data_IF_940067054000
#
_entry.id   IF_940067054000
#
_cell.length_a   1.000
_cell.length_b   1.000
_cell.length_c   1.000
_cell.angle_alpha   90.00
_cell.angle_beta   90.00
_cell.angle_gamma   90.00
#
_symmetry.space_group_name_H-M   'P 1'
#
loop_
_entity.id
_entity.type
_entity.pdbx_description
1 polymer ?
#
# COMPACT_ATOMS: atom_id res chain seq x y z
N UNK A 1 -21.51 -5.80 -10.00
CA UNK A 1 -19.63 -5.19 -9.26
C UNK A 1 -20.34 -3.40 -8.96
N UNK A 2 -19.94 -2.91 -8.33
CA UNK A 2 -19.93 -1.19 -7.94
C UNK A 2 -19.04 -1.07 -8.79
N UNK A 3 -19.20 -0.20 -9.77
CA UNK A 3 -18.44 0.06 -11.09
C UNK A 3 -17.10 1.81 -10.05
N UNK A 4 -17.19 1.80 -9.33
CA UNK A 4 -16.58 2.50 -8.71
C UNK A 4 -15.53 2.16 -7.45
N UNK A 5 -15.08 1.07 -7.54
CA UNK A 5 -14.47 0.41 -7.01
C UNK A 5 -13.31 -0.54 -7.27
N UNK A 6 -11.91 -0.84 -7.30
CA UNK A 6 -10.91 -1.09 -7.55
C UNK A 6 -10.29 -1.55 -6.63
N UNK A 7 -10.65 -2.91 -7.19
CA UNK A 7 -10.07 -4.50 -5.87
C UNK A 7 -8.61 -4.75 -6.34
N UNK A 8 -8.10 -5.31 -5.01
CA UNK A 8 -6.64 -5.67 -4.89
C UNK A 8 -7.06 -7.15 -5.69
N UNK A 9 -7.90 -7.99 -5.96
CA UNK A 9 -7.91 -9.06 -6.28
C UNK A 9 -7.31 -9.91 -5.06
N UNK A 10 -7.57 -9.83 -3.62
CA UNK A 10 -7.08 -10.59 -2.75
C UNK A 10 -8.69 -10.66 -1.80
N UNK A 11 -9.39 -11.51 -2.33
CA UNK A 11 -10.85 -11.60 -1.08
C UNK A 11 -10.81 -10.83 0.02
N UNK A 12 -10.30 -11.49 0.66
CA UNK A 12 -10.13 -11.39 2.80
C UNK A 12 -9.94 -9.42 2.18
N UNK A 13 -9.14 -8.71 1.81
CA UNK A 13 -8.49 -7.37 2.16
C UNK A 13 -9.75 -6.46 1.36
N UNK A 14 -10.18 -7.17 0.14
CA UNK A 14 -11.30 -6.31 -0.81
C UNK A 14 -12.34 -6.46 0.21
N UNK A 15 -12.89 -7.62 1.22
CA UNK A 15 -14.07 -7.26 1.57
C UNK A 15 -13.67 -6.46 3.03
N UNK A 16 -12.67 -6.54 3.62
CA UNK A 16 -12.37 -5.13 4.76
C UNK A 16 -12.53 -3.90 4.02
N UNK A 17 -12.56 -3.51 2.78
CA UNK A 17 -12.86 -1.96 2.48
C UNK A 17 -13.92 -2.47 1.15
N UNK A 18 -15.23 -2.94 1.31
CA UNK A 18 -16.36 -2.88 0.93
C UNK A 18 -15.96 -3.27 -0.69
N UNK A 19 -15.02 -4.07 -1.41
CA UNK A 19 -14.76 -4.17 -2.74
C UNK A 19 -13.67 -3.82 -3.43
N UNK A 20 -13.27 -2.84 -2.57
CA UNK A 20 -11.44 -2.73 -3.18
C UNK A 20 -11.35 -0.84 -2.88
N UNK A 21 -10.32 -0.23 -3.08
CA UNK A 21 -10.45 1.25 -3.07
C UNK A 21 -11.07 2.10 -3.89
N UNK A 22 -11.83 3.08 -4.13
CA UNK A 22 -12.33 3.89 -4.44
C UNK A 22 -11.35 4.58 -5.78
N UNK A 23 -12.69 4.64 -6.83
CA UNK A 23 -11.70 4.39 -8.39
C UNK A 23 -10.86 6.50 -8.33
N UNK A 24 -9.90 6.52 -8.96
CA UNK A 24 -9.39 7.94 -8.96
C UNK A 24 -8.83 8.39 -7.34
N UNK A 25 -9.07 7.20 -6.49
CA UNK A 25 -8.41 7.69 -5.10
C UNK A 25 -6.88 7.86 -4.92
N UNK A 26 -6.62 8.59 -4.37
CA UNK A 26 -5.05 8.20 -3.76
C UNK A 26 -5.01 7.53 -2.41
N UNK A 27 -4.19 6.77 -2.20
CA UNK A 27 -3.94 5.72 -0.62
C UNK A 27 -2.67 5.34 -0.16
N UNK A 28 -2.63 5.94 0.81
CA UNK A 28 -1.66 5.69 1.51
C UNK A 28 -1.18 3.70 1.61
N UNK A 29 -0.58 3.43 1.69
CA UNK A 29 -0.23 1.82 2.54
C UNK A 29 1.56 2.54 3.22
N UNK A 30 1.31 2.30 4.49
CA UNK A 30 2.76 2.45 5.15
C UNK A 30 3.27 1.88 6.08
N UNK A 31 4.13 1.18 6.41
CA UNK A 31 4.51 -0.12 7.39
C UNK A 31 6.31 -0.37 7.59
N UNK A 32 6.75 -0.28 8.46
CA UNK A 32 8.35 -0.90 8.69
C UNK A 32 9.08 -1.64 7.10
N UNK A 33 10.17 -1.53 7.29
CA UNK A 33 11.55 -2.25 5.98
C UNK A 33 10.56 -3.65 6.23
N UNK A 34 10.58 -4.41 5.12
CA UNK A 34 10.49 -6.03 5.16
C UNK A 34 8.87 -6.36 5.59
N UNK A 35 7.87 -5.28 5.77
CA UNK A 35 6.52 -6.06 6.18
C UNK A 35 5.61 -6.33 4.97
N UNK A 36 5.77 -6.00 3.93
CA UNK A 36 5.39 -6.52 2.28
C UNK A 36 4.83 -5.57 1.60
N UNK A 37 5.08 -4.52 1.93
CA UNK A 37 4.50 -2.97 1.18
C UNK A 37 4.20 -2.92 -0.03
N UNK A 38 5.87 -3.15 -0.68
CA UNK A 38 6.55 -3.66 -2.28
C UNK A 38 5.56 -4.41 -2.49
N UNK A 39 5.56 -5.71 -1.71
CA UNK A 39 5.04 -6.94 -2.13
C UNK A 39 3.05 -6.84 -2.52
N UNK A 40 2.84 -6.53 -1.55
CA UNK A 40 1.31 -5.89 -1.55
C UNK A 40 0.91 -4.61 -2.85
N UNK A 41 1.68 -3.68 -3.22
CA UNK A 41 1.58 -3.07 -3.73
C UNK A 41 1.72 -3.55 -5.82
N UNK A 42 2.90 -4.40 -5.51
CA UNK A 42 3.54 -4.90 -6.97
C UNK A 42 1.83 -6.32 -7.30
N UNK A 43 1.65 -6.82 -5.94
CA UNK A 43 0.15 -7.50 -6.59
C UNK A 43 -0.68 -7.08 -6.73
N UNK A 44 -1.61 -6.19 -6.58
CA UNK A 44 -2.54 -5.16 -7.03
C UNK A 44 -1.77 -4.21 -8.24
N UNK A 45 -0.70 -4.27 -8.68
CA UNK A 45 -0.98 -4.17 -10.18
C UNK A 45 -1.30 -5.09 -11.02
N UNK A 46 -0.23 -6.51 -10.53
CA UNK A 46 -0.82 -7.74 -11.10
C UNK A 46 -1.87 -7.80 -11.28
N UNK A 47 -2.50 -8.12 -10.21
CA UNK A 47 -3.97 -8.54 -10.19
C UNK A 47 -4.82 -7.85 -10.92
N UNK A 48 -4.41 -6.14 -10.99
CA UNK A 48 -5.35 -5.41 -11.93
C UNK A 48 -5.51 -5.57 -13.10
N UNK A 49 -4.43 -5.69 -13.92
CA UNK A 49 -4.17 -5.98 -15.05
C UNK A 49 -4.55 -7.66 -15.35
N UNK A 50 -4.37 -8.34 -14.46
CA UNK A 50 -4.56 -9.95 -14.94
C UNK A 50 -5.91 -9.94 -15.08
N UNK A 51 -6.71 -9.37 -14.21
CA UNK A 51 -8.07 -9.68 -13.91
C UNK A 51 -9.43 -8.91 -14.12
N UNK A 52 -9.01 -7.61 -14.44
CA UNK A 52 -9.61 -6.35 -14.94
C UNK A 52 -9.14 -5.63 -16.13
N UNK A 53 -8.06 -6.05 -16.71
CA UNK A 53 -7.51 -5.39 -17.57
C UNK A 53 -7.05 -3.51 -17.72
N UNK A 54 -6.56 -3.62 -16.18
CA UNK A 54 -6.24 -2.03 -15.77
C UNK A 54 -5.00 -2.16 -15.90
N UNK A 55 -4.04 -1.46 -17.16
CA UNK A 55 -2.64 -1.26 -16.83
C UNK A 55 -1.94 -0.49 -15.68
N UNK A 56 -0.81 -0.99 -15.49
CA UNK A 56 -0.56 -0.23 -14.34
C UNK A 56 1.17 0.83 -14.30
N UNK A 57 1.19 1.74 -13.80
CA UNK A 57 2.79 2.10 -13.01
C UNK A 57 2.79 1.98 -12.52
N UNK A 58 4.17 1.72 -12.15
CA UNK A 58 4.90 2.30 -10.59
C UNK A 58 6.04 2.88 -10.87
N UNK A 59 6.02 4.08 -10.29
CA UNK A 59 7.61 5.02 -10.06
C UNK A 59 7.95 4.66 -8.90
N UNK A 60 9.67 4.20 -9.08
CA UNK A 60 10.04 3.62 -8.08
C UNK A 60 11.69 4.94 -7.95
N UNK A 61 12.14 5.36 -6.56
CA UNK A 61 13.26 5.94 -6.20
C UNK A 61 14.30 5.48 -5.70
N UNK A 62 14.32 4.30 -5.50
CA UNK A 62 15.76 3.38 -4.66
C UNK A 62 15.75 2.07 -5.41
N UNK A 63 14.88 1.33 -6.24
CA UNK A 63 15.31 0.09 -6.95
C UNK A 63 15.10 0.18 -8.18
N UNK A 64 16.23 -0.46 -9.62
CA UNK A 64 15.88 -0.26 -10.94
C UNK A 64 15.19 -1.09 -11.02
N UNK A 65 14.07 -0.99 -12.25
CA UNK A 65 13.19 -1.81 -12.74
C UNK A 65 13.52 -3.39 -12.81
N UNK A 66 15.05 -3.84 -13.36
CA UNK A 66 14.81 -5.26 -13.01
C UNK A 66 14.73 -5.81 -11.80
N UNK A 67 15.53 -5.14 -10.83
CA UNK A 67 15.10 -5.95 -9.62
C UNK A 67 12.96 -6.04 -9.36
N UNK A 68 12.65 -5.00 -9.49
CA UNK A 68 11.36 -5.37 -9.70
C UNK A 68 10.49 -6.78 -10.75
N UNK A 69 11.46 -6.74 -11.73
CA UNK A 69 11.05 -7.63 -12.42
C UNK A 69 11.90 -9.29 -11.52
N UNK A 70 12.58 -8.80 -11.23
CA UNK A 70 13.22 -10.81 -10.45
C UNK A 70 11.88 -10.84 -9.20
N UNK A 71 11.73 -9.76 -8.52
CA UNK A 71 11.19 -10.30 -7.35
C UNK A 71 9.82 -9.99 -8.00
N UNK A 72 9.18 -9.56 -8.92
CA UNK A 72 7.61 -10.15 -9.22
C UNK A 72 7.92 -11.60 -9.71
N UNK A 73 8.88 -11.93 -10.16
CA UNK A 73 8.96 -13.29 -10.90
C UNK A 73 9.03 -14.52 -9.64
N UNK A 74 9.37 -14.26 -8.42
CA UNK A 74 9.68 -15.22 -7.39
C UNK A 74 8.07 -15.35 -7.15
N UNK A 75 7.00 -14.44 -7.11
CA UNK A 75 5.90 -15.05 -7.68
C UNK A 75 5.13 -15.07 -8.60
N UNK A 76 5.73 -15.37 -9.78
CA UNK A 76 5.30 -15.77 -10.46
C UNK A 76 4.55 -14.92 -11.69
N UNK A 77 4.97 -13.93 -11.32
CA UNK A 77 4.25 -12.39 -12.06
C UNK A 77 5.00 -11.93 -12.86
N UNK A 78 5.28 -12.12 -13.86
CA UNK A 78 6.33 -11.83 -15.20
C UNK A 78 5.86 -10.65 -15.55
N UNK A 79 6.62 -9.28 -14.46
CA UNK A 79 6.31 -8.39 -15.17
C UNK A 79 7.14 -7.51 -16.33
N UNK A 80 8.63 -8.10 -16.81
CA UNK A 80 8.70 -7.66 -18.02
C UNK A 80 8.40 -8.28 -18.99
N UNK A 81 7.66 -9.39 -19.16
CA UNK A 81 6.54 -9.46 -20.12
C UNK A 81 5.38 -8.70 -20.18
N UNK A 82 4.56 -7.94 -19.13
CA UNK A 82 3.30 -7.23 -19.09
C UNK A 82 3.98 -5.89 -19.65
N UNK A 83 5.12 -5.76 -19.29
CA UNK A 83 6.12 -4.29 -19.98
C UNK A 83 6.15 -4.71 -21.26
N UNK A 84 6.58 -5.46 -22.04
CA UNK A 84 6.44 -5.62 -23.04
C UNK A 84 5.33 -5.69 -24.10
N UNK A 85 3.81 -6.05 -23.08
CA UNK A 85 2.63 -6.36 -23.64
C UNK A 85 1.87 -4.56 -23.26
N UNK A 86 2.78 -3.53 -22.89
CA UNK A 86 1.97 -2.36 -22.52
C UNK A 86 1.38 -2.21 -22.07
N UNK A 87 1.17 -3.21 -21.19
CA UNK A 87 0.00 -2.82 -20.03
C UNK A 87 0.97 -2.44 -18.61
N UNK A 88 2.20 -3.07 -18.43
CA UNK A 88 2.73 -2.63 -17.65
C UNK A 88 4.11 -1.45 -17.68
N UNK A 89 4.41 -0.19 -17.24
CA UNK A 89 5.56 0.64 -17.06
C UNK A 89 6.07 0.46 -15.67
N UNK A 90 7.41 0.54 -15.37
CA UNK A 90 8.05 0.63 -14.71
C UNK A 90 9.21 1.42 -15.15
N UNK A 91 9.24 2.60 -14.00
CA UNK A 91 10.29 3.70 -14.05
C UNK A 91 10.92 3.63 -12.64
N UNK A 92 12.35 3.72 -13.17
CA UNK A 92 13.42 4.29 -11.85
C UNK A 92 13.58 5.99 -12.33
N UNK A 93 13.26 6.43 -11.02
CA UNK A 93 13.03 8.15 -11.46
C UNK A 93 13.98 8.88 -10.06
N UNK A 94 14.29 10.50 -9.93
CA UNK A 94 14.52 10.56 -8.61
C UNK A 94 13.17 11.95 -8.21
N UNK A 95 13.27 12.10 -7.02
CA UNK A 95 11.99 13.13 -6.51
C UNK A 95 11.94 14.79 -6.95
N UNK A 96 12.75 14.81 -7.42
CA UNK A 96 12.54 16.49 -8.34
C UNK A 96 11.78 16.12 -9.98
N UNK A 97 12.46 15.53 -10.46
CA UNK A 97 12.38 15.12 -11.73
C UNK A 97 10.44 14.70 -11.68
N UNK A 98 10.41 13.30 -10.54
CA UNK A 98 8.59 13.48 -10.74
C UNK A 98 8.03 14.14 -10.53
N UNK A 99 8.43 15.10 -9.74
CA UNK A 99 7.54 16.25 -9.43
C UNK A 99 7.42 17.57 -10.34
N UNK A 100 8.39 17.56 -10.86
CA UNK A 100 8.63 18.65 -12.16
C UNK A 100 7.35 17.84 -13.17
N UNK A 101 7.86 16.98 -13.21
CA UNK A 101 6.52 16.17 -14.47
C UNK A 101 5.18 15.97 -13.94
N UNK A 102 4.67 15.75 -12.71
CA UNK A 102 3.45 15.53 -12.48
C UNK A 102 2.73 16.82 -12.47
N UNK A 103 3.35 18.19 -12.21
CA UNK A 103 2.88 19.34 -12.25
C UNK A 103 3.24 19.83 -13.40
N UNK A 104 3.18 19.41 -14.95
CA UNK A 104 2.87 19.90 -16.60
C UNK A 104 2.05 19.03 -16.63
N UNK A 105 0.80 20.01 -17.41
CA UNK A 105 -0.09 19.45 -18.17
C UNK A 105 0.34 18.33 -19.14
N UNK A 106 1.53 18.40 -19.97
CA UNK A 106 1.93 17.73 -20.80
C UNK A 106 2.93 16.91 -20.53
N UNK A 107 3.19 16.32 -19.76
CA UNK A 107 4.08 15.89 -19.21
C UNK A 107 4.53 14.13 -19.27
N UNK A 108 5.39 13.94 -19.35
CA UNK A 108 5.79 12.03 -19.48
C UNK A 108 5.08 11.59 -18.52
N UNK A 109 4.42 11.79 -17.57
CA UNK A 109 2.86 11.02 -16.68
C UNK A 109 1.55 11.58 -17.33
N UNK A 110 1.48 12.18 -18.14
CA UNK A 110 0.22 12.58 -18.47
C UNK A 110 -0.15 12.09 -19.91
N UNK A 111 1.42 11.69 -20.53
CA UNK A 111 1.68 11.04 -21.39
C UNK A 111 1.54 9.99 -21.43
N UNK A 112 1.99 9.08 -20.27
CA UNK A 112 2.09 7.32 -20.41
C UNK A 112 0.51 7.34 -19.91
N UNK A 113 -0.47 8.09 -18.51
CA UNK A 113 -1.58 7.54 -18.55
C UNK A 113 -2.19 7.63 -19.47
N UNK A 114 -2.00 8.69 -21.04
CA UNK A 114 -3.09 8.23 -21.90
C UNK A 114 -2.91 7.55 -22.58
N UNK A 115 -1.54 7.39 -23.34
CA UNK A 115 -0.85 6.20 -24.67
C UNK A 115 -1.06 4.82 -23.83
N UNK A 116 -0.52 4.31 -23.01
CA UNK A 116 -0.81 3.43 -21.98
C UNK A 116 -2.05 2.84 -21.65
N UNK A 117 -2.98 4.23 -21.00
CA UNK A 117 -4.23 4.01 -20.66
C UNK A 117 -4.22 3.43 -19.30
N UNK A 118 -3.49 4.14 -18.56
CA UNK A 118 -2.54 3.62 -17.17
C UNK A 118 -4.03 4.07 -16.22
N UNK A 119 -4.29 3.05 -15.43
CA UNK A 119 -5.61 2.88 -14.23
C UNK A 119 -4.80 2.85 -13.06
N UNK A 120 -4.23 2.27 -12.54
CA UNK A 120 -2.97 1.64 -11.59
C UNK A 120 -1.83 2.50 -11.50
N UNK A 121 -1.57 3.03 -10.30
CA UNK A 121 -0.23 3.94 -10.22
C UNK A 121 0.49 3.70 -8.69
N UNK A 122 1.77 3.12 -8.50
CA UNK A 122 2.93 3.28 -7.41
C UNK A 122 3.89 3.96 -7.39
N UNK A 123 3.64 4.63 -5.75
CA UNK A 123 4.65 5.70 -5.83
C UNK A 123 5.70 4.57 -4.78
N UNK A 124 6.80 4.53 -5.03
CA UNK A 124 7.77 3.61 -4.33
C UNK A 124 8.95 4.47 -4.16
N UNK A 125 9.20 5.09 -3.12
CA UNK A 125 8.28 5.59 -2.14
C UNK A 125 8.01 6.98 -1.96
N UNK A 126 6.75 7.55 -1.12
CA UNK A 126 7.02 9.08 -0.46
C UNK A 126 7.70 9.40 0.32
N UNK A 127 9.14 8.52 1.06
CA UNK A 127 9.86 9.00 2.03
C UNK A 127 10.68 9.79 1.29
N UNK A 128 10.76 9.28 -0.36
CA UNK A 128 12.22 10.16 -0.96
C UNK A 128 11.93 11.39 -0.78
N UNK A 129 10.86 11.95 -0.84
CA UNK A 129 10.16 13.34 -0.72
C UNK A 129 10.13 14.36 0.31
N UNK A 130 10.96 13.41 1.37
CA UNK A 130 11.06 14.42 2.76
C UNK A 130 12.70 14.53 2.71
N UNK A 131 13.84 13.87 1.65
CA UNK A 131 14.53 14.78 1.59
C UNK A 131 14.92 15.92 0.87
N UNK A 132 13.88 15.99 0.03
CA UNK A 132 13.59 17.45 -0.89
C UNK A 132 12.70 18.51 -0.30
N UNK A 133 12.59 18.52 0.58
CA UNK A 133 11.84 19.63 1.26
C UNK A 133 12.67 20.70 2.40
N UNK A 134 12.37 21.44 2.37
CA UNK A 134 13.44 22.11 3.38
C UNK A 134 12.46 21.77 4.88
N UNK A 135 11.26 22.19 5.05
CA UNK A 135 10.80 22.21 6.26
C UNK A 135 9.38 21.30 5.78
N UNK A 136 8.71 20.95 7.19
CA UNK A 136 7.05 20.18 7.61
C UNK A 136 6.17 20.95 6.60
N UNK A 137 6.03 21.88 5.71
CA UNK A 137 5.55 22.56 5.15
C UNK A 137 5.49 22.54 3.87
N UNK A 138 6.79 22.89 3.37
CA UNK A 138 7.03 22.52 2.17
C UNK A 138 7.03 20.80 1.71
N UNK A 139 7.00 20.15 2.40
CA UNK A 139 6.77 18.64 2.42
C UNK A 139 5.38 18.29 1.99
N UNK A 140 4.73 19.17 2.92
CA UNK A 140 2.95 18.62 2.68
C UNK A 140 2.88 19.57 1.91
N UNK A 141 3.31 20.63 0.94
CA UNK A 141 3.23 20.96 -0.38
C UNK A 141 3.07 20.48 -1.36
N UNK A 142 4.54 19.55 -1.54
CA UNK A 142 4.85 18.93 -2.52
C UNK A 142 4.05 17.41 -2.35
N UNK A 143 3.57 16.64 -0.79
CA UNK A 143 2.65 15.86 -1.20
C UNK A 143 0.96 16.15 -1.76
N UNK A 144 1.07 17.50 -1.26
CA UNK A 144 -0.59 17.60 -2.33
C UNK A 144 -0.61 17.65 -3.65
N UNK A 145 0.96 18.67 -4.10
CA UNK A 145 0.68 18.61 -5.57
C UNK A 145 0.64 17.30 -6.18
N UNK A 146 1.74 16.23 -5.69
CA UNK A 146 1.75 14.85 -6.00
C UNK A 146 0.63 14.04 -6.67
N UNK A 147 -0.07 14.28 -4.63
CA UNK A 147 -2.01 13.41 -4.89
C UNK A 147 -2.76 14.19 -5.68
N UNK A 148 -2.88 15.84 -6.07
CA UNK A 148 -3.93 16.46 -7.03
C UNK A 148 -3.27 15.49 -7.89
N UNK A 149 -1.82 15.82 -8.29
CA UNK A 149 -1.61 15.49 -9.93
C UNK A 149 -2.19 13.79 -10.31
N UNK A 150 -2.14 12.91 -9.45
CA UNK A 150 -2.87 11.59 -10.06
C UNK A 150 -4.06 11.48 -9.60
N UNK A 151 -4.81 12.30 -9.13
CA UNK A 151 -6.36 12.38 -9.38
C UNK A 151 -6.89 12.91 -10.10
N UNK A 152 -6.11 13.89 -10.52
CA UNK A 152 -6.48 15.00 -11.95
C UNK A 152 -6.27 13.74 -12.85
N UNK A 153 -5.40 12.25 -12.90
CA UNK A 153 -5.62 11.97 -13.93
C UNK A 153 -6.15 10.93 -13.84
N UNK A 154 -7.44 10.82 -12.50
CA UNK A 154 -7.88 9.73 -12.84
C UNK A 154 -7.62 8.46 -12.40
N UNK A 155 -6.78 8.60 -11.62
CA UNK A 155 -5.64 7.04 -11.90
C UNK A 155 -6.05 6.69 -10.54
N UNK A 156 -6.10 5.63 -9.71
CA UNK A 156 -6.02 4.79 -8.70
C UNK A 156 -5.06 4.72 -8.28
N UNK A 157 -3.78 5.17 -7.13
CA UNK A 157 -2.93 5.17 -6.71
C UNK A 157 -2.51 4.94 -5.09
N UNK A 158 -1.73 4.24 -5.07
CA UNK A 158 -1.26 3.43 -3.97
C UNK A 158 0.24 4.19 -3.85
N UNK A 159 0.28 4.84 -2.63
CA UNK A 159 1.98 5.86 -1.99
C UNK A 159 2.41 4.77 -0.97
N UNK A 160 3.46 4.22 -1.08
CA UNK A 160 3.76 3.74 -0.30
C UNK A 160 5.14 4.63 0.57
N UNK A 161 4.56 4.29 2.31
CA UNK A 161 5.43 5.08 3.09
C UNK A 161 6.17 4.09 4.00
N UNK A 162 7.69 4.59 4.17
CA UNK A 162 8.25 3.86 5.16
C UNK A 162 7.96 4.14 6.59
N UNK A 163 7.93 3.49 7.52
CA UNK A 163 7.74 3.72 9.07
C UNK A 163 9.28 2.96 9.65
N UNK A 164 9.14 3.92 10.23
CA UNK A 164 10.80 3.51 11.15
C UNK A 164 11.19 2.65 12.26
N UNK A 165 9.67 2.28 12.34
CA UNK A 165 9.07 1.49 13.78
C UNK A 165 9.15 0.27 13.58
N UNK A 166 9.67 -0.75 13.86
CA UNK A 166 9.83 -2.16 13.42
C UNK A 166 8.51 -2.90 14.65
N UNK A 167 8.89 -2.31 16.07
CA UNK A 167 7.45 -2.93 16.31
C UNK A 167 7.40 -1.77 17.81
N UNK A 168 6.38 -1.63 18.52
CA UNK A 168 6.21 -0.65 19.69
C UNK A 168 5.04 0.39 19.08
N UNK A 169 5.03 1.69 19.64
CA UNK A 169 4.30 2.82 19.32
C UNK A 169 5.16 3.82 18.36
N UNK A 170 3.71 3.88 17.20
CA UNK A 170 3.93 4.90 16.24
C UNK A 170 5.13 6.19 16.61
N UNK A 171 5.80 6.39 16.42
CA UNK A 171 6.64 7.59 16.61
C UNK A 171 6.08 9.01 15.90
N UNK A 172 5.98 10.18 16.14
CA UNK A 172 5.66 11.40 15.72
C UNK A 172 5.98 11.28 14.00
N UNK A 173 5.19 11.32 13.46
CA UNK A 173 4.72 11.42 12.14
C UNK A 173 4.66 13.04 11.50
N UNK A 174 6.13 13.16 11.10
CA UNK A 174 6.31 14.23 10.25
C UNK A 174 5.52 14.51 9.07
N UNK A 175 5.16 13.75 8.06
CA UNK A 175 4.46 13.75 7.17
C UNK A 175 2.78 14.03 7.20
N UNK A 176 2.68 14.49 6.53
CA UNK A 176 0.50 15.14 6.74
C UNK A 176 0.12 14.25 5.90
N UNK A 177 0.58 13.15 5.00
CA UNK A 177 -0.04 12.46 4.35
C UNK A 177 -1.67 11.72 4.64
N UNK A 178 -1.28 10.73 5.72
CA UNK A 178 -2.50 10.37 6.23
C UNK A 178 -3.52 11.39 5.93
N UNK A 179 -3.65 12.80 6.05
CA UNK A 179 -4.63 13.93 6.47
C UNK A 179 -5.31 14.19 4.80
N UNK A 180 -4.26 14.23 3.76
CA UNK A 180 -4.92 14.23 2.77
C UNK A 180 -5.06 13.07 1.71
N UNK A 181 -4.34 11.96 1.92
CA UNK A 181 -5.33 10.58 0.93
C UNK A 181 -6.39 10.18 1.52
N UNK A 182 -7.34 9.54 0.38
CA UNK A 182 -8.41 9.06 0.74
C UNK A 182 -8.59 7.44 1.60
N UNK A 183 -7.58 7.09 1.09
CA UNK A 183 -7.55 5.84 2.38
C UNK A 183 -6.24 5.19 3.02
N UNK A 184 -5.90 5.17 4.09
CA UNK A 184 -4.88 4.69 4.78
C UNK A 184 -4.53 3.10 5.62
N UNK A 185 -4.26 2.47 4.66
CA UNK A 185 -3.25 1.13 5.01
C UNK A 185 -2.16 0.48 6.02
N UNK A 186 -2.20 0.14 7.34
CA UNK A 186 -0.96 0.02 7.83
C UNK A 186 -0.67 -1.45 8.05
N UNK A 187 0.48 -1.93 7.79
CA UNK A 187 1.39 -3.05 8.13
C UNK A 187 2.06 -3.13 8.79
N UNK A 188 2.38 -3.72 10.03
CA UNK A 188 3.31 -4.05 10.82
C UNK A 188 3.93 -5.55 11.22
N UNK A 189 4.55 -5.34 12.08
CA UNK A 189 4.96 -6.51 12.60
C UNK A 189 4.31 -6.53 14.13
N UNK A 190 3.74 -7.65 14.73
CA UNK A 190 3.19 -7.60 16.19
C UNK A 190 3.88 -9.11 16.15
N UNK A 191 4.52 -9.13 17.86
CA UNK A 191 5.01 -10.51 18.39
C UNK A 191 3.58 -10.71 19.09
N UNK A 192 3.31 -12.21 19.33
CA UNK A 192 2.25 -12.71 19.26
C UNK A 192 2.97 -14.73 19.56
N UNK A 193 2.75 -15.17 21.28
CA UNK A 193 3.55 -16.47 21.33
C UNK A 193 4.73 -16.68 20.86
N UNK A 194 5.55 -15.37 21.24
CA UNK A 194 7.00 -15.38 20.76
C UNK A 194 7.48 -15.91 19.37
N UNK A 195 6.26 -15.58 18.85
CA UNK A 195 6.69 -15.22 16.75
C UNK A 195 6.21 -13.74 16.86
N UNK A 196 7.02 -13.74 15.61
CA UNK A 196 6.66 -12.63 14.99
C UNK A 196 5.78 -12.44 13.37
N UNK A 197 4.29 -12.17 14.00
CA UNK A 197 3.96 -12.20 12.94
C UNK A 197 3.61 -10.56 12.01
N UNK A 198 2.94 -10.64 10.83
CA UNK A 198 2.48 -9.73 10.39
C UNK A 198 0.84 -9.62 10.15
N UNK A 199 0.77 -7.85 10.35
CA UNK A 199 -0.42 -7.55 10.74
C UNK A 199 -0.74 -6.41 9.68
N UNK A 200 -2.02 -6.86 9.30
CA UNK A 200 -2.77 -5.35 8.54
C UNK A 200 -4.33 -4.98 8.88
N UNK A 201 -4.15 -3.72 9.04
CA UNK A 201 -5.50 -2.49 9.47
C UNK A 201 -5.61 -1.77 8.15
N UNK A 202 -7.48 -1.31 8.00
CA UNK A 202 -7.73 0.08 7.63
C UNK A 202 -7.77 0.62 8.44
N UNK A 203 -7.01 2.30 8.90
CA UNK A 203 -7.21 2.94 9.68
C UNK A 203 -8.24 3.75 9.06
N UNK A 204 -8.37 4.48 7.73
CA UNK A 204 -8.93 5.44 7.38
C UNK A 204 -9.81 5.11 5.70
N UNK A 205 -10.89 5.54 5.42
CA UNK A 205 -11.37 5.26 4.17
C UNK A 205 -12.69 6.49 4.12
N UNK A 206 -12.03 6.98 3.11
CA UNK A 206 -13.16 8.88 2.85
C UNK A 206 -14.03 7.91 1.97
N UNK A 207 -15.33 8.48 2.11
CA UNK A 207 -16.69 8.38 1.52
C UNK A 207 -16.98 6.64 1.25
N UNK A 208 -16.54 5.89 2.74
CA UNK A 208 -16.92 4.44 2.33
C UNK A 208 -16.61 3.70 4.06
N UNK A 209 -17.71 2.82 4.47
CA UNK A 209 -17.33 1.92 5.55
C UNK A 209 -16.14 0.83 4.99
N UNK A 210 -15.74 0.43 6.22
CA UNK A 210 -14.64 -0.71 6.39
C UNK A 210 -14.46 -0.97 7.73
N UNK A 211 -14.14 -2.12 7.75
CA UNK A 211 -14.01 -3.25 8.60
C UNK A 211 -12.50 -2.80 9.35
N UNK A 212 -12.60 -2.60 10.25
CA UNK A 212 -11.95 -1.92 11.35
C UNK A 212 -10.59 -3.23 12.06
N UNK A 213 -10.95 -4.26 11.71
CA UNK A 213 -10.33 -5.75 12.19
C UNK A 213 -8.87 -5.42 11.81
N UNK A 214 -8.05 -5.62 12.72
CA UNK A 214 -6.72 -6.26 12.30
C UNK A 214 -6.18 -7.51 11.85
N UNK A 215 -5.83 -7.83 10.88
CA UNK A 215 -5.99 -9.37 10.30
C UNK A 215 -4.54 -9.83 10.45
N UNK A 216 -4.34 -10.68 10.50
CA UNK A 216 -3.02 -11.34 10.05
C UNK A 216 -2.67 -11.41 8.64
N UNK A 217 -1.48 -11.22 8.11
CA UNK A 217 -1.48 -12.09 6.51
C UNK A 217 -0.28 -12.67 6.01
N UNK A 218 -0.24 -13.34 5.52
CA UNK A 218 1.42 -14.13 4.79
C UNK A 218 1.47 -13.81 3.67
N UNK A 219 3.25 -14.08 3.07
CA UNK A 219 3.83 -13.83 2.08
C UNK A 219 4.33 -15.14 1.26
N UNK A 220 3.23 -15.46 0.69
CA UNK A 220 3.58 -16.86 -0.26
C UNK A 220 3.87 -17.04 -1.50
N UNK A 221 3.95 -17.79 -2.15
CA UNK A 221 4.33 -18.06 -3.46
C UNK A 221 3.59 -17.41 -4.53
N UNK A 222 2.20 -17.03 -3.95
CA UNK A 222 1.18 -16.93 -5.04
C UNK A 222 1.04 -15.47 -4.34
N UNK A 223 1.95 -14.67 -3.25
CA UNK A 223 1.66 -13.03 -3.01
C UNK A 223 1.69 -13.13 -1.66
N UNK A 224 0.84 -11.80 -1.31
CA UNK A 224 -0.01 -11.67 0.14
C UNK A 224 -1.20 -12.20 0.16
N UNK A 225 -1.45 -13.50 1.40
CA UNK A 225 -2.90 -13.46 1.71
C UNK A 225 -3.53 -12.74 2.96
N UNK A 226 -4.72 -12.43 3.03
CA UNK A 226 -4.86 -11.92 4.24
C UNK A 226 -5.70 -13.01 5.03
N UNK A 227 -5.50 -13.27 6.08
CA UNK A 227 -6.12 -14.12 6.87
C UNK A 227 -7.42 -13.21 7.66
N UNK A 228 -7.61 -14.39 8.72
CA UNK A 228 -8.92 -13.53 9.53
C UNK A 228 -7.74 -13.09 10.78
N UNK A 229 -8.97 -12.41 11.47
CA UNK A 229 -8.54 -11.48 12.23
C UNK A 229 -8.11 -12.15 13.72
N UNK A 230 -6.98 -11.20 14.34
CA UNK A 230 -6.36 -11.86 15.40
C UNK A 230 -7.62 -12.16 16.68
N UNK A 231 -8.02 -12.85 17.33
CA UNK A 231 -9.12 -13.61 17.90
C UNK A 231 -8.23 -13.56 19.73
N UNK A 232 -9.01 -13.15 20.79
CA UNK A 232 -8.47 -13.37 22.07
C UNK A 232 -7.42 -12.56 22.71
N UNK A 233 -6.80 -11.58 21.59
CA UNK A 233 -5.42 -10.31 22.31
C UNK A 233 -5.90 -9.17 21.69
N UNK A 234 -5.72 -8.36 22.10
CA UNK A 234 -5.65 -6.91 22.74
C UNK A 234 -4.14 -5.97 22.73
N UNK A 235 -4.34 -5.05 22.01
CA UNK A 235 -3.29 -4.79 22.28
C UNK A 235 -2.00 -4.38 21.40
N UNK A 236 -2.21 -5.54 20.04
CA UNK A 236 -1.75 -6.03 18.81
C UNK A 236 -0.70 -5.14 18.59
N UNK A 237 -1.46 -3.93 17.81
CA UNK A 237 -0.79 -2.42 17.73
C UNK A 237 0.28 -1.76 18.36
N UNK A 238 -0.40 -1.63 19.66
CA UNK A 238 0.89 -0.97 20.45
C UNK A 238 2.13 -1.76 20.84
N UNK A 239 2.27 -2.95 20.18
CA UNK A 239 3.76 -4.10 20.75
C UNK A 239 3.50 -4.54 21.64
N UNK A 240 2.46 -4.58 22.95
CA UNK A 240 1.81 -5.00 24.23
C UNK A 240 0.90 -5.90 23.90
N UNK A 241 0.91 -6.95 23.13
CA UNK A 241 -0.51 -8.04 23.09
C UNK A 241 -0.27 -8.33 24.28
N UNK A 242 -1.63 -8.68 24.75
CA UNK A 242 -2.28 -9.57 25.66
C UNK A 242 -3.51 -10.29 25.41
N UNK A 243 -3.51 -11.09 26.31
CA UNK A 243 -5.07 -12.06 25.94
C UNK A 243 -5.95 -11.54 26.68
N UNK A 244 -6.93 -11.50 26.27
CA UNK A 244 -8.53 -10.74 26.62
C UNK A 244 -8.92 -11.24 28.14
N UNK A 245 -8.95 -10.53 29.18
CA UNK A 245 -9.63 -11.36 30.30
C UNK A 245 -10.01 -12.52 30.02
N UNK A 246 -10.91 -12.43 28.75
CA UNK A 246 -12.18 -14.26 29.08
C UNK A 246 -11.48 -15.27 28.64
N UNK A 247 -10.42 -14.94 27.65
CA UNK A 247 -9.16 -15.94 26.94
C UNK A 247 -8.58 -16.09 27.78
N UNK A 248 -7.74 -15.33 28.60
CA UNK A 248 -6.61 -15.40 29.59
C UNK A 248 -7.54 -16.35 30.71
N UNK A 249 -8.71 -16.56 31.30
CA UNK A 249 -9.71 -17.26 32.22
C UNK A 249 -9.90 -18.47 31.45
N UNK A 250 -10.25 -18.55 30.09
CA UNK A 250 -10.06 -20.22 29.65
C UNK A 250 -8.78 -20.80 29.24
N UNK A 251 -7.45 -19.98 29.15
CA UNK A 251 -6.45 -20.43 29.14
C UNK A 251 -5.84 -20.87 30.36
N UNK A 252 -6.00 -20.55 31.48
CA UNK A 252 -6.02 -20.73 32.79
C UNK A 252 -6.55 -21.92 33.39
N UNK A 253 -8.24 -21.57 33.07
CA UNK A 253 -9.14 -23.16 33.87
C UNK A 253 -9.81 -23.46 33.09
N UNK A 254 -9.65 -23.57 31.49
CA UNK A 254 -9.86 -24.81 30.72
C UNK A 254 -9.24 -25.99 29.94
N UNK A 255 -8.27 -25.81 30.64
CA UNK A 255 -7.08 -27.42 30.17
C UNK A 255 -7.42 -28.15 31.16
N UNK A 256 -8.48 -28.82 30.96
CA UNK A 256 -9.07 -30.48 31.55
C UNK A 256 -8.74 -31.17 30.58
#
# INVERSE_FOLDING_TARGET
MNDNRVSFGIKALDNMISGGLLRGSANLLEGAPGTGKTTLAMQFIHNGIKLYNEPGLIITFEEFPQQYYHDAMEFGWDFKKLEEEKKLKVIFSDPHTTLAEFDKMDGIFVNLVETLGIKRVIIDSMTHFESIAEDAFELREIERRLINSLKREGVTSILLRENDNLLGQVSHVTSKIPFIVDSYMLLRYVEIDSAIEKALCMLKMRGSDHQKDIRCFRITKQGIEVDQKFRGREGIMSGTAHYTPQDAFVNVFGKK
#
